data_IF_346833669754
#
_entry.id   IF_346833669754
#
_cell.length_a   1.000
_cell.length_b   1.000
_cell.length_c   1.000
_cell.angle_alpha   90.00
_cell.angle_beta   90.00
_cell.angle_gamma   90.00
#
_symmetry.space_group_name_H-M   'P 1'
#
loop_
_entity.id
_entity.type
_entity.pdbx_description
1 polymer ?
#
# COMPACT_ATOMS: atom_id res chain seq x y z
N UNK A 1 0.03 75.47 -5.93
CA UNK A 1 -0.45 75.72 -4.55
C UNK A 1 -1.10 74.90 -3.84
N UNK A 2 -0.46 74.31 -2.95
CA UNK A 2 -0.64 73.93 -1.35
C UNK A 2 -2.03 75.09 -0.59
N UNK A 3 -2.70 74.56 0.26
CA UNK A 3 -2.93 73.73 1.73
C UNK A 3 -4.32 72.83 1.58
N UNK A 4 -4.48 72.20 2.74
CA UNK A 4 -3.99 72.60 3.82
C UNK A 4 -4.77 70.87 4.94
N UNK A 5 -4.75 71.22 6.29
CA UNK A 5 -4.30 70.13 7.21
C UNK A 5 -5.91 69.86 7.97
N UNK A 6 -5.71 68.96 8.96
CA UNK A 6 -6.28 68.18 9.84
C UNK A 6 -5.72 67.24 10.74
N UNK A 7 -4.76 66.76 11.33
CA UNK A 7 -4.53 66.64 13.15
C UNK A 7 -5.73 65.62 13.31
N UNK A 8 -5.60 64.45 14.38
CA UNK A 8 -4.87 64.52 15.88
C UNK A 8 -4.29 63.03 16.03
N UNK A 9 -3.75 62.15 16.41
CA UNK A 9 -2.96 62.40 17.54
C UNK A 9 -3.07 61.66 19.18
N UNK A 10 -2.55 60.52 19.29
CA UNK A 10 -2.33 59.80 20.63
C UNK A 10 -2.58 58.56 20.84
N UNK A 11 -2.12 57.94 21.48
CA UNK A 11 -0.91 57.38 22.42
C UNK A 11 -0.93 56.19 23.33
N UNK A 12 0.29 55.57 23.34
CA UNK A 12 0.41 54.28 24.57
C UNK A 12 -0.86 53.91 25.58
N UNK A 13 -1.11 52.50 25.60
CA UNK A 13 -0.85 51.84 27.11
C UNK A 13 -0.22 50.22 26.88
N UNK A 14 0.70 50.05 27.75
CA UNK A 14 1.06 48.51 28.28
C UNK A 14 0.05 48.23 29.69
N UNK A 15 -0.47 47.15 29.76
CA UNK A 15 -0.58 46.48 31.02
C UNK A 15 -0.21 44.90 30.92
N UNK A 16 -0.22 44.05 31.95
CA UNK A 16 -0.79 42.57 32.45
C UNK A 16 -1.37 43.19 33.47
N UNK A 17 -2.61 42.26 33.57
CA UNK A 17 -2.63 41.66 34.51
C UNK A 17 -3.78 40.29 34.51
N UNK A 18 -3.11 39.26 35.55
CA UNK A 18 -3.96 38.20 36.00
C UNK A 18 -5.15 37.73 35.98
N UNK A 19 -5.51 36.46 36.49
CA UNK A 19 -6.63 36.48 37.39
C UNK A 19 -8.18 35.55 37.07
N UNK A 20 -8.41 34.32 36.71
CA UNK A 20 -9.61 33.77 37.60
C UNK A 20 -10.82 34.08 36.80
N UNK A 21 -11.56 33.32 36.69
CA UNK A 21 -12.79 32.69 37.06
C UNK A 21 -12.70 31.72 37.03
N UNK A 22 -13.33 30.35 37.88
CA UNK A 22 -13.35 29.37 38.45
C UNK A 22 -14.96 28.87 38.54
N UNK A 23 -14.89 27.46 38.29
CA UNK A 23 -15.83 26.62 39.09
C UNK A 23 -16.05 24.84 37.79
N UNK A 24 -14.84 24.13 38.32
CA UNK A 24 -15.42 23.04 39.64
C UNK A 24 -16.86 22.43 39.49
N UNK A 25 -17.52 21.13 39.69
CA UNK A 25 -16.63 19.80 39.99
C UNK A 25 -17.28 18.74 39.42
N UNK A 26 -16.79 17.42 38.95
CA UNK A 26 -16.76 16.81 40.00
C UNK A 26 -15.88 15.02 39.44
N UNK A 27 -15.68 14.08 40.66
CA UNK A 27 -15.37 12.97 40.08
C UNK A 27 -16.04 12.21 40.28
N UNK A 28 -16.04 10.67 39.24
CA UNK A 28 -17.00 9.52 39.82
C UNK A 28 -16.15 8.27 39.26
N UNK A 29 -14.94 8.06 40.61
CA UNK A 29 -14.48 6.96 40.96
C UNK A 29 -15.15 5.99 40.91
N UNK A 30 -15.26 4.61 40.76
CA UNK A 30 -15.61 3.16 40.70
C UNK A 30 -14.64 2.33 41.86
N UNK A 31 -14.94 2.28 42.55
CA UNK A 31 -14.70 1.16 43.88
C UNK A 31 -15.75 -0.08 43.46
N UNK A 32 -15.25 -1.31 43.53
CA UNK A 32 -14.72 -2.41 44.54
C UNK A 32 -14.56 -3.64 43.27
N UNK A 33 -13.36 -4.69 43.59
CA UNK A 33 -13.47 -5.52 45.41
C UNK A 33 -12.10 -6.12 44.95
N UNK A 34 -11.72 -6.13 46.24
CA UNK A 34 -10.27 -6.84 46.07
C UNK A 34 -10.40 -8.79 46.48
N UNK A 35 -9.90 -9.59 45.99
CA UNK A 35 -10.21 -10.65 46.65
C UNK A 35 -8.51 -11.38 46.45
N UNK A 36 -7.65 -10.86 47.92
CA UNK A 36 -6.64 -11.23 48.36
C UNK A 36 -6.81 -13.15 48.75
N UNK A 37 -5.78 -13.71 48.35
CA UNK A 37 -5.93 -15.39 49.23
C UNK A 37 -4.15 -15.74 48.86
N UNK A 38 -3.59 -15.20 49.89
CA UNK A 38 -2.48 -15.97 50.43
C UNK A 38 -1.20 -16.42 49.92
N UNK A 39 -0.10 -16.05 50.26
CA UNK A 39 1.44 -16.56 50.41
C UNK A 39 1.52 -17.69 50.32
N UNK A 40 2.65 -18.23 49.69
CA UNK A 40 3.36 -19.57 50.00
C UNK A 40 4.75 -19.45 49.57
N UNK A 41 5.11 -19.18 49.94
CA UNK A 41 6.93 -19.04 50.35
C UNK A 41 7.95 -20.30 49.68
N UNK A 42 8.53 -19.92 48.82
CA UNK A 42 9.85 -21.11 48.98
C UNK A 42 11.14 -20.76 48.00
N UNK A 43 12.26 -20.80 48.15
CA UNK A 43 13.52 -20.24 48.42
C UNK A 43 13.83 -20.06 46.72
N UNK A 44 15.07 -19.31 46.82
CA UNK A 44 15.87 -19.10 45.61
C UNK A 44 16.84 -19.98 45.61
N UNK A 45 17.19 -20.46 44.45
CA UNK A 45 18.79 -20.88 43.94
C UNK A 45 18.34 -20.19 42.06
N UNK A 46 19.73 -19.62 42.15
CA UNK A 46 20.23 -19.53 40.47
C UNK A 46 20.96 -20.32 39.69
N UNK A 47 20.26 -20.49 38.30
CA UNK A 47 20.93 -20.30 37.55
C UNK A 47 20.70 -20.08 36.08
N UNK A 48 21.87 -19.46 35.69
CA UNK A 48 21.83 -18.85 34.50
C UNK A 48 21.63 -20.46 33.08
N UNK A 49 20.67 -19.70 32.13
CA UNK A 49 21.15 -20.38 30.92
C UNK A 49 19.82 -19.37 29.90
N UNK A 50 20.28 -18.44 29.41
CA UNK A 50 19.50 -18.10 27.85
C UNK A 50 19.74 -18.52 26.98
N UNK A 51 18.74 -20.07 26.73
CA UNK A 51 18.51 -20.20 25.57
C UNK A 51 17.94 -19.48 24.78
N UNK A 52 18.54 -19.24 23.80
CA UNK A 52 17.99 -18.51 22.26
C UNK A 52 16.92 -19.32 21.71
N UNK A 53 16.41 -19.25 21.89
CA UNK A 53 15.04 -19.81 21.20
C UNK A 53 14.81 -19.03 19.90
N UNK A 54 16.11 -19.66 18.58
CA UNK A 54 15.81 -18.81 17.20
C UNK A 54 14.15 -19.43 17.13
N UNK A 55 13.62 -19.13 16.88
CA UNK A 55 11.99 -19.19 16.04
C UNK A 55 12.59 -19.39 14.51
N UNK A 56 12.68 -20.49 14.18
CA UNK A 56 12.45 -20.72 12.93
C UNK A 56 11.22 -20.70 12.73
N UNK A 57 11.07 -19.71 11.67
CA UNK A 57 9.58 -19.80 10.93
C UNK A 57 9.83 -20.62 9.88
N UNK A 58 9.27 -21.82 10.58
CA UNK A 58 8.77 -22.89 9.57
C UNK A 58 8.20 -22.33 8.33
N UNK A 59 9.26 -21.56 7.17
CA UNK A 59 7.95 -21.71 5.75
C UNK A 59 8.04 -22.80 5.36
N UNK A 60 6.43 -23.38 6.05
CA UNK A 60 5.90 -24.97 5.66
C UNK A 60 6.19 -24.89 4.34
N UNK A 61 7.20 -25.79 3.66
CA UNK A 61 6.81 -26.01 2.11
C UNK A 61 5.96 -26.71 1.68
N UNK A 62 4.90 -26.44 1.37
CA UNK A 62 3.79 -26.69 0.35
C UNK A 62 4.59 -25.89 -1.22
N UNK A 63 5.32 -26.39 -1.40
CA UNK A 63 6.14 -26.54 -2.57
C UNK A 63 4.54 -26.51 -3.65
N UNK A 64 4.19 -25.99 -3.84
CA UNK A 64 2.73 -26.27 -4.72
C UNK A 64 2.83 -26.86 -6.17
N UNK A 65 2.84 -27.88 -6.54
CA UNK A 65 2.99 -28.44 -7.62
C UNK A 65 2.56 -27.70 -8.82
N UNK A 66 3.23 -26.33 -8.72
CA UNK A 66 2.73 -25.76 -9.78
C UNK A 66 4.19 -25.04 -10.33
N UNK A 67 3.76 -25.09 -12.23
CA UNK A 67 4.64 -24.90 -13.30
C UNK A 67 5.67 -24.15 -12.60
N UNK A 68 7.22 -23.94 -12.70
CA UNK A 68 8.19 -23.19 -12.69
C UNK A 68 7.90 -21.93 -13.60
N UNK A 69 7.24 -22.42 -14.86
CA UNK A 69 7.07 -21.15 -15.64
C UNK A 69 6.00 -20.07 -14.83
N UNK A 70 4.72 -20.67 -13.87
CA UNK A 70 4.06 -19.61 -13.36
C UNK A 70 5.02 -19.09 -12.29
N UNK A 71 5.53 -19.85 -11.77
CA UNK A 71 6.46 -18.88 -10.39
C UNK A 71 7.26 -18.38 -11.05
N UNK A 72 8.03 -18.48 -12.27
CA UNK A 72 9.35 -17.44 -12.79
C UNK A 72 8.22 -16.12 -13.60
N UNK A 73 7.69 -16.58 -14.25
CA UNK A 73 6.00 -15.49 -14.50
C UNK A 73 5.59 -14.37 -13.54
N UNK A 74 5.40 -14.82 -12.11
CA UNK A 74 4.80 -14.08 -11.12
C UNK A 74 6.92 -13.18 -10.46
N UNK A 75 7.69 -13.71 -10.70
CA UNK A 75 8.59 -13.15 -10.25
C UNK A 75 9.25 -11.99 -11.34
N UNK A 76 9.06 -12.37 -12.27
CA UNK A 76 9.50 -11.41 -13.38
C UNK A 76 8.61 -10.14 -13.36
N UNK A 77 6.83 -10.57 -13.35
CA UNK A 77 5.89 -9.53 -13.30
C UNK A 77 6.01 -8.33 -12.50
N UNK A 78 6.61 -9.01 -11.21
CA UNK A 78 6.83 -8.14 -9.40
C UNK A 78 7.40 -7.09 -9.97
N UNK A 79 8.79 -7.62 -10.72
CA UNK A 79 10.07 -6.95 -11.07
C UNK A 79 9.98 -5.46 -11.61
N UNK A 80 9.29 -6.25 -12.89
CA UNK A 80 9.44 -5.12 -14.51
C UNK A 80 8.33 -4.62 -14.46
N UNK A 81 7.23 -4.95 -13.89
CA UNK A 81 5.90 -4.23 -14.56
C UNK A 81 5.00 -3.84 -13.79
N UNK A 82 4.84 -4.25 -12.48
CA UNK A 82 4.05 -3.83 -11.02
C UNK A 82 4.05 -4.89 -10.02
N UNK A 83 4.79 -4.02 -9.02
CA UNK A 83 5.33 -5.09 -7.72
C UNK A 83 3.97 -5.33 -6.98
N UNK A 84 2.64 -4.76 -7.42
CA UNK A 84 1.56 -4.84 -6.70
C UNK A 84 0.32 -5.83 -7.49
N UNK A 85 0.78 -6.24 -8.33
CA UNK A 85 0.40 -7.27 -9.33
C UNK A 85 -0.42 -8.30 -8.63
N UNK A 86 -2.02 -8.45 -8.75
CA UNK A 86 -2.54 -8.89 -8.18
C UNK A 86 -2.87 -10.23 -9.42
N UNK A 87 -2.78 -11.34 -9.68
CA UNK A 87 -3.20 -12.02 -10.84
C UNK A 87 -4.50 -12.28 -10.74
N UNK A 88 -4.81 -12.69 -9.88
CA UNK A 88 -6.47 -12.90 -9.86
C UNK A 88 -7.34 -11.55 -10.17
N UNK A 89 -7.46 -10.50 -9.67
CA UNK A 89 -7.91 -9.16 -10.03
C UNK A 89 -7.23 -9.01 -11.52
N UNK A 90 -6.06 -8.95 -12.39
CA UNK A 90 -5.79 -9.08 -13.35
C UNK A 90 -6.73 -9.83 -14.27
N UNK A 91 -6.86 -11.02 -14.15
CA UNK A 91 -7.34 -12.10 -15.26
C UNK A 91 -9.63 -11.84 -14.73
N UNK A 92 -10.06 -11.28 -14.00
CA UNK A 92 -10.95 -10.85 -13.77
C UNK A 92 -10.95 -9.80 -14.21
N UNK A 93 -10.25 -8.67 -14.42
CA UNK A 93 -10.45 -7.18 -14.80
C UNK A 93 -11.11 -7.40 -16.84
N UNK A 94 -9.63 -8.14 -16.97
CA UNK A 94 -9.51 -8.27 -18.44
C UNK A 94 -10.61 -8.93 -18.71
N UNK A 95 -11.11 -10.34 -18.50
CA UNK A 95 -12.13 -11.02 -19.16
C UNK A 95 -13.40 -9.96 -18.77
N UNK A 96 -13.94 -9.38 -17.91
CA UNK A 96 -14.89 -8.67 -17.60
C UNK A 96 -15.15 -7.90 -19.06
N UNK A 97 -13.39 -6.55 -19.50
CA UNK A 97 -13.69 -5.89 -20.50
C UNK A 97 -14.15 -7.01 -21.63
N UNK A 98 -12.80 -8.11 -21.85
CA UNK A 98 -13.69 -9.02 -23.05
C UNK A 98 -15.35 -9.24 -22.70
N UNK A 99 -15.68 -9.32 -21.86
CA UNK A 99 -17.44 -9.89 -21.71
C UNK A 99 -18.45 -8.39 -22.20
N UNK A 100 -18.08 -7.38 -21.89
CA UNK A 100 -18.57 -6.13 -21.97
C UNK A 100 -18.32 -5.73 -23.74
N UNK A 101 -17.40 -6.23 -24.01
CA UNK A 101 -17.18 -5.84 -25.91
C UNK A 101 -18.04 -6.94 -26.26
N UNK A 102 -17.69 -8.24 -25.95
CA UNK A 102 -18.64 -9.21 -26.60
C UNK A 102 -19.87 -9.00 -26.43
N UNK A 103 -20.51 -8.46 -25.62
CA UNK A 103 -21.99 -8.24 -25.00
C UNK A 103 -22.32 -7.04 -25.88
N UNK A 104 -21.41 -6.05 -26.23
CA UNK A 104 -22.13 -4.89 -27.02
C UNK A 104 -21.98 -4.87 -28.59
N UNK A 105 -21.15 -6.39 -29.34
CA UNK A 105 -21.23 -6.95 -30.30
C UNK A 105 -22.67 -8.08 -30.44
N UNK A 106 -23.21 -8.12 -29.16
CA UNK A 106 -24.02 -8.82 -29.30
C UNK A 106 -23.76 -10.36 -29.53
N UNK A 107 -22.38 -11.23 -29.21
CA UNK A 107 -22.14 -12.06 -29.45
C UNK A 107 -21.96 -13.15 -27.65
N UNK A 108 -22.56 -12.10 -27.08
CA UNK A 108 -22.70 -12.71 -25.44
C UNK A 108 -24.27 -12.37 -25.50
N UNK A 109 -24.86 -13.58 -25.03
CA UNK A 109 -26.34 -13.28 -24.18
C UNK A 109 -25.95 -13.61 -22.25
N UNK A 110 -26.73 -12.90 -22.08
CA UNK A 110 -26.16 -12.74 -20.59
C UNK A 110 -27.14 -12.40 -19.85
N UNK A 111 -27.29 -12.77 -18.30
CA UNK A 111 -28.30 -12.30 -17.85
C UNK A 111 -28.16 -11.11 -17.18
N UNK A 112 -29.67 -10.07 -17.12
CA UNK A 112 -29.12 -8.78 -16.75
C UNK A 112 -28.59 -8.48 -15.62
N UNK A 113 -28.51 -9.06 -14.31
CA UNK A 113 -27.79 -9.13 -13.22
C UNK A 113 -26.61 -9.32 -13.45
N UNK A 114 -25.86 -10.26 -14.19
CA UNK A 114 -24.55 -10.33 -14.33
C UNK A 114 -23.83 -9.38 -14.84
N UNK A 115 -25.09 -8.71 -15.97
CA UNK A 115 -24.12 -7.30 -17.04
C UNK A 115 -24.41 -6.20 -16.15
N UNK A 116 -25.34 -6.32 -15.48
CA UNK A 116 -25.29 -5.05 -14.59
C UNK A 116 -24.38 -4.59 -13.44
N UNK A 117 -23.85 -6.22 -12.70
CA UNK A 117 -23.15 -6.29 -11.83
C UNK A 117 -21.29 -5.85 -12.27
N UNK A 118 -21.20 -6.26 -13.20
CA UNK A 118 -20.06 -6.03 -14.35
C UNK A 118 -19.91 -4.76 -15.04
N UNK A 119 -20.62 -3.89 -15.29
CA UNK A 119 -21.23 -2.64 -15.96
C UNK A 119 -20.44 -1.73 -14.60
N UNK A 120 -21.09 -2.09 -13.57
CA UNK A 120 -21.11 -1.05 -12.30
C UNK A 120 -19.40 -1.26 -11.73
N UNK A 121 -18.72 -2.79 -11.73
CA UNK A 121 -17.42 -2.94 -11.51
C UNK A 121 -16.69 -2.25 -12.51
N UNK A 122 -16.76 -2.30 -13.51
CA UNK A 122 -16.07 -1.81 -14.73
C UNK A 122 -15.80 -0.21 -14.53
N UNK A 123 -17.29 0.22 -14.06
CA UNK A 123 -17.66 1.90 -14.01
C UNK A 123 -16.29 2.28 -12.73
N UNK A 124 -16.63 1.52 -11.61
CA UNK A 124 -15.60 2.06 -10.67
C UNK A 124 -13.87 2.06 -10.94
N UNK A 125 -13.73 1.65 -12.36
CA UNK A 125 -12.31 1.50 -12.61
C UNK A 125 -11.99 2.95 -13.47
N UNK A 126 -10.68 3.26 -13.32
CA UNK A 126 -10.21 4.74 -14.05
C UNK A 126 -9.62 4.06 -15.53
N UNK A 127 -9.83 4.77 -15.98
CA UNK A 127 -8.52 4.45 -17.62
C UNK A 127 -6.94 3.87 -17.37
N UNK A 128 -6.57 4.57 -16.76
CA UNK A 128 -5.16 4.12 -15.95
C UNK A 128 -5.14 3.14 -15.30
N UNK A 129 -6.07 2.99 -14.75
CA UNK A 129 -6.10 1.14 -13.49
C UNK A 129 -6.20 0.25 -14.65
N UNK A 130 -7.45 0.47 -15.77
CA UNK A 130 -8.20 -0.36 -16.91
C UNK A 130 -6.60 -0.77 -17.73
N UNK A 131 -5.87 0.39 -17.81
CA UNK A 131 -4.71 -0.07 -19.27
C UNK A 131 -3.81 -0.64 -18.42
N UNK A 132 -3.26 -0.48 -17.02
CA UNK A 132 -2.46 -1.14 -15.97
C UNK A 132 -2.76 -2.67 -16.06
N UNK A 133 -4.57 -2.87 -15.95
CA UNK A 133 -4.73 -4.46 -15.94
C UNK A 133 -4.39 -5.10 -17.20
N UNK A 134 -4.47 -4.10 -18.06
CA UNK A 134 -4.48 -4.87 -19.20
C UNK A 134 -2.93 -5.42 -19.91
N UNK A 135 -2.09 -4.00 -19.67
CA UNK A 135 -0.47 -4.26 -19.51
C UNK A 135 0.00 -5.42 -18.98
N UNK A 136 -0.83 -5.64 -17.96
CA UNK A 136 -0.21 -6.67 -16.79
C UNK A 136 -0.68 -7.86 -17.30
N UNK A 137 -1.78 -8.19 -17.51
CA UNK A 137 -2.23 -9.70 -18.60
C UNK A 137 -1.50 -9.79 -19.52
N UNK A 138 -1.15 -8.59 -20.83
CA UNK A 138 -0.83 -9.17 -21.63
C UNK A 138 0.82 -10.08 -21.25
N UNK A 139 1.42 -8.93 -20.30
CA UNK A 139 2.75 -9.22 -19.50
C UNK A 139 2.88 -10.97 -19.01
N UNK A 140 1.58 -11.30 -18.10
CA UNK A 140 1.47 -12.74 -17.30
C UNK A 140 0.75 -13.83 -18.96
N UNK A 141 0.44 -13.38 -19.93
CA UNK A 141 0.73 -14.47 -21.05
C UNK A 141 1.94 -14.65 -21.93
N UNK A 142 2.65 -13.44 -22.00
CA UNK A 142 3.86 -13.39 -22.39
C UNK A 142 4.98 -13.91 -21.96
N UNK A 143 5.19 -14.41 -20.47
CA UNK A 143 5.86 -14.79 -19.79
C UNK A 143 5.00 -16.16 -19.30
N UNK A 144 3.95 -16.30 -19.55
CA UNK A 144 3.81 -17.51 -19.13
C UNK A 144 2.48 -17.89 -20.06
N UNK A 145 2.68 -18.55 -21.32
CA UNK A 145 1.53 -18.83 -22.70
C UNK A 145 0.79 -19.57 -21.97
N UNK A 146 1.17 -20.55 -20.92
CA UNK A 146 -0.06 -21.50 -20.68
C UNK A 146 -1.08 -21.33 -19.79
N UNK A 147 -0.95 -20.33 -19.25
CA UNK A 147 -1.89 -19.57 -18.65
C UNK A 147 -2.89 -19.31 -19.07
N UNK A 148 -2.82 -18.80 -20.77
CA UNK A 148 -4.23 -18.50 -21.70
C UNK A 148 -5.37 -20.42 -21.25
N UNK A 149 -4.38 -21.07 -21.53
CA UNK A 149 -5.46 -22.07 -21.67
C UNK A 149 -6.19 -22.93 -20.99
N UNK A 150 -5.63 -22.44 -19.29
CA UNK A 150 -6.45 -22.44 -17.98
C UNK A 150 -7.29 -21.60 -18.19
N UNK A 151 -7.20 -20.53 -17.95
CA UNK A 151 -8.51 -19.11 -18.83
C UNK A 151 -9.26 -19.71 -19.53
N UNK A 152 -9.06 -19.89 -20.17
CA UNK A 152 -9.77 -20.21 -21.37
C UNK A 152 -10.66 -21.67 -21.17
N UNK A 153 -10.43 -22.14 -20.24
CA UNK A 153 -10.94 -23.69 -20.06
C UNK A 153 -11.42 -23.76 -18.50
N UNK A 154 -13.46 -23.62 -18.55
CA UNK A 154 -13.95 -23.68 -17.62
C UNK A 154 -13.62 -25.21 -16.57
N UNK A 155 -13.33 -26.24 -16.78
CA UNK A 155 -12.97 -27.10 -16.20
C UNK A 155 -11.54 -27.32 -15.88
N UNK A 156 -10.62 -26.73 -16.41
CA UNK A 156 -9.36 -26.06 -15.34
C UNK A 156 -9.60 -25.01 -14.47
N UNK A 157 -10.57 -24.80 -13.74
CA UNK A 157 -11.24 -23.49 -13.10
C UNK A 157 -10.48 -23.66 -11.62
N UNK A 158 -10.24 -25.12 -11.50
CA UNK A 158 -9.23 -25.46 -10.06
C UNK A 158 -8.00 -25.42 -10.33
N UNK A 159 -7.76 -25.60 -11.20
CA UNK A 159 -6.46 -25.71 -11.46
C UNK A 159 -5.80 -23.72 -11.43
N UNK A 160 -6.04 -23.30 -12.14
CA UNK A 160 -6.46 -21.77 -12.56
C UNK A 160 -6.48 -21.40 -11.11
N UNK A 161 -7.40 -21.64 -10.36
CA UNK A 161 -7.00 -21.19 -8.31
C UNK A 161 -6.35 -21.38 -7.99
N UNK A 162 -5.65 -22.57 -7.50
CA UNK A 162 -4.26 -23.12 -7.33
C UNK A 162 -2.75 -22.17 -8.07
N UNK A 163 -3.09 -22.11 -9.55
CA UNK A 163 -1.86 -21.43 -10.26
C UNK A 163 -1.97 -19.83 -9.61
N UNK A 164 -3.33 -19.45 -9.63
CA UNK A 164 -3.06 -18.23 -9.35
C UNK A 164 -2.96 -17.62 -7.90
N UNK A 165 -3.33 -18.26 -7.19
CA UNK A 165 -2.83 -18.52 -6.04
C UNK A 165 -1.35 -18.48 -5.36
N UNK A 166 -0.99 -19.58 -5.88
CA UNK A 166 0.69 -20.08 -6.01
C UNK A 166 1.19 -18.50 -6.53
N UNK A 167 0.85 -17.82 -7.62
CA UNK A 167 1.63 -17.06 -8.63
C UNK A 167 1.69 -15.90 -7.43
N UNK A 168 0.54 -15.73 -6.86
CA UNK A 168 0.52 -14.56 -5.82
C UNK A 168 1.29 -14.48 -4.79
N UNK A 169 1.26 -15.79 -4.04
CA UNK A 169 2.40 -15.77 -2.98
C UNK A 169 3.88 -15.41 -3.58
N UNK A 170 4.04 -16.27 -4.66
CA UNK A 170 5.61 -15.90 -5.19
C UNK A 170 5.83 -14.26 -5.62
N UNK A 171 4.60 -13.39 -5.74
CA UNK A 171 4.79 -12.18 -6.42
C UNK A 171 4.82 -11.21 -4.45
N UNK A 172 3.82 -11.78 -3.31
CA UNK A 172 4.42 -11.42 -1.92
C UNK A 172 5.58 -11.55 -1.75
N UNK A 173 6.42 -12.68 -1.81
CA UNK A 173 7.59 -13.12 -1.14
C UNK A 173 8.79 -12.93 -1.84
N UNK A 174 8.79 -12.16 -3.27
CA UNK A 174 9.66 -11.69 -4.11
C UNK A 174 9.47 -10.06 -4.02
N UNK A 175 8.25 -9.69 -3.34
CA UNK A 175 8.42 -8.12 -3.18
C UNK A 175 8.80 -8.32 -1.91
N UNK A 176 8.64 -9.38 -0.74
CA UNK A 176 8.76 -8.77 0.86
C UNK A 176 10.99 -8.84 0.67
N UNK A 177 11.29 -10.73 -0.07
CA UNK A 177 12.64 -10.31 -0.21
C UNK A 177 13.03 -8.87 -0.58
N UNK A 178 12.84 -8.48 -1.97
CA UNK A 178 13.31 -7.24 -2.39
C UNK A 178 13.31 -6.18 -1.80
N UNK A 179 12.39 -5.70 -0.67
CA UNK A 179 12.06 -4.64 0.00
C UNK A 179 13.10 -5.09 1.21
N UNK A 180 13.39 -6.38 1.70
CA UNK A 180 14.48 -6.15 2.74
C UNK A 180 15.50 -6.55 2.32
N UNK A 181 15.95 -6.48 1.18
CA UNK A 181 17.41 -6.61 0.76
C UNK A 181 17.79 -4.92 0.22
N UNK A 182 16.79 -4.57 0.17
CA UNK A 182 16.95 -2.90 0.03
C UNK A 182 16.71 -2.58 1.14
N UNK A 183 16.65 -2.43 2.31
CA UNK A 183 16.31 -2.23 3.51
C UNK A 183 17.42 -1.22 4.37
N UNK A 184 18.92 -1.79 3.97
CA UNK A 184 19.94 -1.41 4.11
C UNK A 184 20.46 -0.36 3.67
N UNK A 185 19.63 0.09 1.95
CA UNK A 185 20.04 0.94 0.85
C UNK A 185 18.67 2.41 1.02
N UNK A 186 17.96 2.17 1.51
CA UNK A 186 16.93 2.64 1.74
C UNK A 186 17.43 4.00 2.66
N UNK A 187 18.21 3.98 3.79
CA UNK A 187 18.95 5.44 4.32
C UNK A 187 19.98 6.10 3.47
N UNK A 188 20.20 5.66 2.13
CA UNK A 188 21.59 6.56 1.43
C UNK A 188 20.45 7.42 0.89
N UNK A 189 19.38 6.99 0.69
CA UNK A 189 18.77 7.32 -0.16
C UNK A 189 17.50 8.95 0.69
N UNK A 190 17.44 8.81 1.78
CA UNK A 190 16.91 9.61 3.04
C UNK A 190 16.93 11.05 2.65
N UNK A 191 15.63 11.51 2.67
CA UNK A 191 16.35 13.43 2.50
C UNK A 191 16.90 13.32 3.79
N UNK A 192 18.07 14.71 3.50
CA UNK A 192 18.95 14.92 4.27
C UNK A 192 18.07 15.43 5.58
N UNK A 193 18.27 15.96 7.10
CA UNK A 193 17.61 15.84 7.98
C UNK A 193 17.52 17.73 7.74
N UNK A 194 16.60 17.74 7.59
CA UNK A 194 15.90 19.08 7.34
C UNK A 194 16.66 20.46 8.31
N UNK A 195 16.86 19.84 9.25
CA UNK A 195 17.57 20.60 10.45
C UNK A 195 18.95 20.70 10.14
N UNK A 196 19.37 20.37 9.26
CA UNK A 196 20.91 20.48 8.55
C UNK A 196 21.73 20.74 7.18
N UNK A 197 20.11 20.02 6.40
CA UNK A 197 20.18 20.66 5.30
C UNK A 197 18.95 21.02 4.60
N UNK A 198 18.30 21.50 3.38
CA UNK A 198 17.88 22.03 2.88
C UNK A 198 17.76 20.69 2.03
N UNK A 199 16.22 20.58 1.28
CA UNK A 199 16.02 19.50 0.21
C UNK A 199 16.89 20.37 -1.23
N UNK A 200 17.38 19.95 -1.57
CA UNK A 200 17.92 21.19 -2.86
C UNK A 200 17.40 20.12 -4.31
N UNK A 201 16.67 20.93 -5.55
CA UNK A 201 15.96 22.00 -5.40
C UNK A 201 15.28 21.88 -4.15
N UNK A 202 14.97 22.61 -3.55
CA UNK A 202 13.72 23.17 -2.51
C UNK A 202 12.02 22.87 -3.44
N UNK A 203 11.50 21.70 -2.15
CA UNK A 203 10.29 21.44 -2.62
C UNK A 203 9.12 22.38 -3.04
N UNK A 204 9.13 23.57 -3.82
CA UNK A 204 8.36 24.55 -4.03
C UNK A 204 6.92 24.05 -3.60
N UNK A 205 6.00 24.59 -2.83
CA UNK A 205 4.44 24.30 -2.30
C UNK A 205 4.11 25.34 -2.86
N UNK A 206 3.98 26.42 -3.39
CA UNK A 206 3.28 28.08 -3.76
C UNK A 206 3.85 28.08 -5.55
N UNK A 207 3.13 27.47 -6.38
CA UNK A 207 3.38 28.34 -7.78
C UNK A 207 2.43 27.31 -9.00
N UNK A 208 2.11 27.29 -9.61
CA UNK A 208 1.24 26.63 -10.41
C UNK A 208 1.83 26.27 -11.84
N UNK A 209 2.87 26.31 -11.70
CA UNK A 209 4.12 25.70 -12.84
C UNK A 209 4.92 24.72 -12.15
N UNK A 210 4.26 23.48 -12.71
CA UNK A 210 5.01 22.27 -12.09
C UNK A 210 6.34 21.54 -13.33
N UNK A 211 6.41 22.56 -14.25
CA UNK A 211 7.21 22.22 -15.72
C UNK A 211 8.87 22.25 -15.48
N UNK A 212 9.68 22.37 -13.99
CA UNK A 212 10.93 22.27 -13.61
C UNK A 212 10.95 21.44 -13.18
N UNK A 213 10.22 20.78 -12.46
CA UNK A 213 10.29 19.84 -11.69
C UNK A 213 10.49 18.38 -12.18
N UNK A 214 12.10 18.03 -13.14
CA UNK A 214 12.52 16.72 -13.45
C UNK A 214 13.27 17.11 -14.13
N UNK A 215 14.75 16.04 -14.33
CA UNK A 215 15.64 16.12 -14.98
C UNK A 215 16.74 16.75 -14.89
N UNK A 216 17.30 17.74 -13.79
CA UNK A 216 19.10 17.83 -13.51
C UNK A 216 19.73 16.88 -12.43
N UNK A 217 19.59 15.98 -12.55
CA UNK A 217 20.43 14.89 -11.66
C UNK A 217 21.52 14.65 -12.84
N UNK A 218 22.36 14.89 -12.45
CA UNK A 218 23.57 14.30 -13.60
C UNK A 218 23.90 12.91 -14.10
N UNK A 219 23.16 11.78 -12.96
CA UNK A 219 22.95 10.88 -13.20
C UNK A 219 21.45 10.12 -14.09
N UNK A 220 20.68 10.91 -14.61
CA UNK A 220 19.84 11.22 -14.85
C UNK A 220 19.22 11.94 -15.71
N UNK A 221 20.16 12.63 -16.12
CA UNK A 221 20.05 13.31 -17.45
C UNK A 221 20.91 12.75 -18.69
#
# INVERSE_FOLDING_TARGET
MAPNRKKRARSLESHDSDTELRRHSEKRVKKHAQKVKRRGKKRRSDDLDSDSSESDSDSSGTESDVDEEFKAAARAITRCVDMFCNVEKVIQVVMYIGQEEASRSGELEEDEVDRTRRKKFLNELSSQTTERYKRGYDMLLHLAPSLKELIGNASKKQELKKVTQAMNSVIKLTRSDDCSRLRDKIGHYAAPNPAEAALSPPIYIGGTSRSHMGLNHPVLA
#
